data_IF_201282825750
#
_entry.id   IF_201282825750
#
_cell.length_a   1.000
_cell.length_b   1.000
_cell.length_c   1.000
_cell.angle_alpha   90.00
_cell.angle_beta   90.00
_cell.angle_gamma   90.00
#
_symmetry.space_group_name_H-M   'P 1'
#
loop_
_entity.id
_entity.type
_entity.pdbx_description
1 polymer ?
#
# COMPACT_ATOMS: atom_id res chain seq x y z
N UNK A 1 -4.51 9.00 -1.06
CA UNK A 1 -4.46 7.58 -1.75
C UNK A 1 -4.51 6.94 -0.19
N UNK A 2 -5.30 5.75 0.12
CA UNK A 2 -4.96 4.93 1.44
C UNK A 2 -4.95 3.74 0.91
N UNK A 3 -3.96 2.52 1.41
CA UNK A 3 -4.08 1.26 1.04
C UNK A 3 -4.82 0.27 1.81
N UNK A 4 -5.42 -0.25 1.51
CA UNK A 4 -6.59 -1.25 2.28
C UNK A 4 -5.64 -2.48 3.30
N UNK A 5 -6.30 -2.08 4.78
CA UNK A 5 -5.15 -2.70 5.65
C UNK A 5 -5.82 -3.48 6.64
N UNK A 6 -4.96 -4.96 7.33
CA UNK A 6 -5.34 -5.29 8.23
C UNK A 6 -4.70 -5.31 9.67
N UNK A 7 -5.15 -4.98 10.80
CA UNK A 7 -4.40 -4.87 12.16
C UNK A 7 -4.20 -6.16 12.96
N UNK A 8 -3.41 -6.62 13.07
CA UNK A 8 -3.38 -7.98 14.04
C UNK A 8 -2.66 -7.62 15.24
N UNK A 9 -3.07 -7.44 16.57
CA UNK A 9 -2.23 -7.74 17.92
C UNK A 9 -1.58 -9.29 18.15
N UNK A 10 -0.44 -9.60 18.03
CA UNK A 10 -0.32 -10.93 18.06
C UNK A 10 0.96 -10.90 18.77
N UNK A 11 1.30 -12.18 19.87
CA UNK A 11 2.20 -12.42 20.31
C UNK A 11 3.85 -12.94 19.14
N UNK A 12 4.90 -12.50 19.31
CA UNK A 12 5.69 -12.15 18.62
C UNK A 12 6.93 -13.29 19.18
N UNK A 13 8.33 -13.84 18.94
CA UNK A 13 9.28 -14.24 19.42
C UNK A 13 10.65 -12.98 18.38
N UNK A 14 10.40 -12.15 17.67
CA UNK A 14 11.67 -12.23 16.75
C UNK A 14 12.62 -11.59 17.46
N UNK A 15 12.41 -10.64 18.83
CA UNK A 15 13.01 -9.83 19.56
C UNK A 15 13.22 -10.37 21.23
N UNK A 16 12.70 -11.85 21.54
CA UNK A 16 11.89 -12.31 22.68
C UNK A 16 10.57 -12.62 22.42
N UNK A 17 9.86 -12.39 23.90
CA UNK A 17 8.71 -12.61 24.22
C UNK A 17 7.94 -11.49 23.86
N UNK A 18 7.33 -10.52 23.13
CA UNK A 18 6.76 -9.69 23.07
C UNK A 18 5.44 -9.55 22.46
N UNK A 19 4.45 -8.76 22.74
CA UNK A 19 2.81 -8.57 22.17
C UNK A 19 3.09 -6.98 20.65
N UNK A 20 2.90 -7.69 19.87
CA UNK A 20 3.43 -6.84 18.56
C UNK A 20 2.45 -5.79 17.91
N UNK A 21 1.80 -4.87 16.93
CA UNK A 21 1.17 -4.39 16.37
C UNK A 21 1.18 -4.79 15.10
N UNK A 22 0.56 -5.41 13.97
CA UNK A 22 1.07 -6.14 12.98
C UNK A 22 0.37 -5.37 12.10
N UNK A 23 0.72 -4.99 10.85
CA UNK A 23 -0.42 -4.48 9.66
C UNK A 23 -0.07 -4.89 8.42
N UNK A 24 -1.12 -5.52 7.75
CA UNK A 24 -0.72 -5.91 6.14
C UNK A 24 -1.88 -5.17 5.21
N UNK A 25 -1.45 -5.24 4.23
CA UNK A 25 -2.26 -4.60 3.13
C UNK A 25 -2.80 -5.67 2.00
N UNK A 26 -4.35 -5.57 1.42
CA UNK A 26 -4.85 -6.27 0.63
C UNK A 26 -3.55 -6.27 -0.61
N UNK A 27 -3.41 -6.96 -1.14
CA UNK A 27 -2.95 -6.93 -2.59
C UNK A 27 -4.34 -7.47 -3.29
N UNK A 28 -4.31 -7.02 -4.82
CA UNK A 28 -5.18 -7.69 -6.04
C UNK A 28 -3.93 -7.60 -7.64
N UNK A 29 -4.79 -8.45 -8.68
CA UNK A 29 -3.93 -8.37 -9.84
C UNK A 29 -3.62 -7.04 -10.25
N UNK A 30 -2.67 -6.89 -11.06
CA UNK A 30 -2.14 -5.76 -11.48
C UNK A 30 -2.60 -5.16 -12.45
N UNK A 31 -2.86 -3.45 -12.61
CA UNK A 31 -3.39 -3.60 -13.75
C UNK A 31 -2.61 -2.61 -15.26
N UNK A 32 -3.27 -1.99 -16.12
CA UNK A 32 -2.16 -2.08 -17.50
C UNK A 32 -1.08 -1.28 -17.15
N UNK A 33 -0.99 -0.75 -15.94
CA UNK A 33 0.20 0.38 -15.92
C UNK A 33 1.28 -0.16 -14.62
N UNK A 34 0.38 -1.16 -13.74
CA UNK A 34 1.40 -1.90 -12.98
C UNK A 34 2.01 -3.24 -13.73
N UNK A 35 1.40 -3.65 -14.57
CA UNK A 35 1.50 -5.14 -15.02
C UNK A 35 2.58 -5.06 -16.08
N UNK A 36 3.25 -4.56 -16.66
CA UNK A 36 4.14 -4.35 -17.81
C UNK A 36 5.80 -4.13 -16.76
N UNK A 37 5.38 -3.62 -15.73
CA UNK A 37 6.39 -3.60 -14.42
C UNK A 37 6.76 -4.73 -13.30
N UNK A 38 6.02 -5.06 -12.58
CA UNK A 38 5.82 -6.02 -11.72
C UNK A 38 3.94 -7.00 -12.14
N UNK A 39 4.08 -8.33 -12.49
CA UNK A 39 3.03 -9.09 -12.92
C UNK A 39 2.38 -10.01 -11.58
N UNK A 40 2.85 -9.73 -10.49
CA UNK A 40 2.35 -10.18 -9.60
C UNK A 40 1.23 -10.02 -8.81
N UNK A 41 1.28 -8.43 -8.18
CA UNK A 41 0.35 -7.87 -7.59
C UNK A 41 0.66 -6.58 -7.76
N UNK A 42 -0.57 -5.64 -7.50
CA UNK A 42 -0.45 -4.50 -7.06
C UNK A 42 -1.33 -4.16 -5.77
N UNK A 43 -1.18 -3.34 -4.94
CA UNK A 43 -1.89 -3.04 -3.18
C UNK A 43 -3.32 -2.36 -3.86
N UNK A 44 -4.29 -2.70 -2.91
CA UNK A 44 -5.54 -2.54 -3.13
C UNK A 44 -5.58 -0.83 -2.23
N UNK A 45 -5.79 -0.38 -3.48
CA UNK A 45 -6.02 1.69 -2.79
C UNK A 45 -7.35 1.82 -2.70
N UNK A 46 -7.73 3.17 -1.74
CA UNK A 46 -8.60 3.55 -1.86
C UNK A 46 -8.40 5.22 -2.36
N UNK A 47 -8.87 5.63 -2.95
CA UNK A 47 -8.72 6.81 -4.00
C UNK A 47 -9.87 8.11 -3.42
N UNK A 48 -10.91 7.45 -3.53
CA UNK A 48 -12.33 8.44 -2.42
C UNK A 48 -12.30 8.12 -1.08
N UNK A 49 -12.99 9.22 -0.47
CA UNK A 49 -12.75 9.31 1.02
C UNK A 49 -14.21 8.54 1.92
N UNK A 50 -15.13 8.10 0.62
CA UNK A 50 -15.74 7.21 1.03
C UNK A 50 -15.36 5.79 0.86
N UNK A 51 -14.76 5.61 -0.18
CA UNK A 51 -13.83 4.48 0.36
C UNK A 51 -13.60 3.97 1.70
N UNK A 52 -12.79 4.96 2.27
CA UNK A 52 -12.42 4.59 3.40
C UNK A 52 -12.85 4.81 4.40
N UNK A 53 -14.75 5.48 4.35
CA UNK A 53 -15.44 5.09 5.33
C UNK A 53 -15.67 3.68 5.25
N UNK A 54 -16.58 3.30 4.13
CA UNK A 54 -16.73 1.81 3.96
C UNK A 54 -15.90 0.98 4.57
N UNK A 55 -14.23 1.29 4.18
CA UNK A 55 -13.75 0.35 4.72
C UNK A 55 -13.84 -0.26 6.25
N UNK A 56 -13.73 1.61 7.01
CA UNK A 56 -13.25 1.41 8.52
C UNK A 56 -15.39 1.14 9.26
N UNK A 57 -16.04 1.06 8.48
CA UNK A 57 -17.43 1.07 9.16
C UNK A 57 -18.25 0.08 8.58
N UNK A 58 -18.11 -0.39 7.10
CA UNK A 58 -18.82 -1.49 6.88
C UNK A 58 -18.87 -2.70 7.02
N UNK A 59 -19.68 -3.77 6.82
CA UNK A 59 -19.94 -5.25 7.04
C UNK A 59 -18.77 -6.07 6.40
N UNK A 60 -18.18 -7.19 6.92
CA UNK A 60 -17.05 -7.67 5.46
C UNK A 60 -17.55 -7.69 4.65
N UNK A 61 -18.97 -8.29 4.00
CA UNK A 61 -18.89 -8.47 2.52
C UNK A 61 -19.03 -7.43 1.48
N UNK A 62 -19.41 -5.76 2.15
CA UNK A 62 -19.43 -4.73 1.56
C UNK A 62 -18.36 -4.26 1.29
N UNK A 63 -17.34 -4.61 2.18
CA UNK A 63 -15.95 -4.55 2.26
C UNK A 63 -15.01 -4.97 0.78
N UNK A 64 -15.29 -6.35 1.15
CA UNK A 64 -14.43 -7.48 -0.02
C UNK A 64 -14.62 -6.36 -1.48
N UNK A 65 -15.91 -5.95 -1.96
CA UNK A 65 -15.94 -5.35 -3.14
C UNK A 65 -14.61 -4.01 -3.75
N UNK A 66 -14.32 -3.68 -2.09
CA UNK A 66 -13.19 -2.69 -2.51
C UNK A 66 -11.79 -3.36 -2.96
N UNK A 67 -11.71 -5.24 -2.67
CA UNK A 67 -10.23 -5.81 -3.23
C UNK A 67 -10.46 -5.61 -4.59
N UNK A 68 -10.18 -4.79 -5.30
CA UNK A 68 -10.11 -4.48 -6.69
C UNK A 68 -8.57 -3.79 -7.20
N UNK A 69 -8.22 -3.80 -8.74
CA UNK A 69 -7.47 -2.59 -9.14
C UNK A 69 -7.83 -1.72 -9.17
N UNK A 70 -6.48 -0.41 -9.42
CA UNK A 70 -7.31 0.74 -9.81
C UNK A 70 -7.48 0.83 -11.36
N UNK A 71 -7.75 1.77 -11.67
CA UNK A 71 -8.61 2.45 -13.46
C UNK A 71 -7.15 2.72 -13.55
N UNK A 72 -6.84 2.27 -14.65
CA UNK A 72 -5.50 2.14 -15.30
C UNK A 72 -5.12 3.99 -15.43
N UNK A 73 -5.68 4.96 -15.74
CA UNK A 73 -5.39 6.53 -15.74
C UNK A 73 -5.84 6.94 -14.12
N UNK A 74 -5.61 6.09 -12.86
CA UNK A 74 -5.62 6.48 -11.41
C UNK A 74 -4.05 6.98 -11.13
N UNK A 75 -3.45 6.21 -11.82
CA UNK A 75 -1.76 5.99 -10.85
C UNK A 75 -0.79 6.19 -12.71
N UNK A 76 0.09 6.92 -12.07
CA UNK A 76 1.08 7.36 -13.10
C UNK A 76 2.57 6.81 -12.83
N UNK A 77 3.47 6.79 -13.37
CA UNK A 77 5.05 6.10 -13.15
C UNK A 77 5.44 7.74 -12.94
N UNK A 78 6.27 8.20 -11.61
CA UNK A 78 6.65 9.18 -11.22
C UNK A 78 8.27 9.46 -11.80
N UNK A 79 8.95 8.10 -11.51
CA UNK A 79 10.18 8.64 -11.40
C UNK A 79 10.82 6.62 -11.63
N UNK A 80 12.07 6.47 -11.65
CA UNK A 80 12.59 5.03 -11.95
C UNK A 80 13.79 5.05 -11.00
N UNK A 81 13.91 4.82 -9.92
CA UNK A 81 14.69 5.08 -9.53
C UNK A 81 15.92 4.14 -8.86
N UNK A 82 17.60 4.00 -8.66
CA UNK A 82 17.85 2.68 -8.16
C UNK A 82 17.82 2.23 -7.00
N UNK A 83 17.64 0.97 -6.57
CA UNK A 83 18.17 0.26 -5.14
C UNK A 83 18.47 0.91 -4.22
N UNK A 84 18.46 1.04 -3.15
CA UNK A 84 18.81 2.02 -2.31
C UNK A 84 18.33 3.29 -1.99
N UNK A 85 17.84 4.08 -3.35
CA UNK A 85 17.75 5.29 -3.42
C UNK A 85 16.43 5.88 -1.80
N UNK A 86 16.51 7.34 -1.81
CA UNK A 86 15.85 7.17 -0.65
C UNK A 86 15.50 9.11 -0.51
N UNK A 87 14.32 9.09 -0.14
CA UNK A 87 13.53 10.38 -0.14
C UNK A 87 14.14 11.10 1.40
N UNK A 88 14.72 10.06 1.78
CA UNK A 88 15.46 10.85 3.30
C UNK A 88 16.69 10.46 3.63
N UNK A 89 17.50 11.71 3.94
CA UNK A 89 19.05 11.32 4.61
C UNK A 89 18.93 10.34 5.41
N UNK A 90 20.35 9.66 5.64
CA UNK A 90 20.51 9.19 6.73
C UNK A 90 20.58 9.41 8.12
N UNK A 91 20.29 11.47 8.05
CA UNK A 91 20.66 12.26 9.13
C UNK A 91 18.99 12.48 9.37
N UNK A 92 17.99 12.23 8.62
CA UNK A 92 16.73 12.39 8.62
C UNK A 92 16.05 13.53 8.24
N UNK A 93 16.89 14.67 7.00
CA UNK A 93 17.06 15.48 6.49
C UNK A 93 16.09 14.89 4.90
N UNK A 94 15.23 16.11 4.25
CA UNK A 94 14.72 15.22 2.85
C UNK A 94 15.65 15.29 2.23
N UNK A 95 15.79 14.76 1.22
CA UNK A 95 16.33 14.57 0.06
C UNK A 95 15.49 14.90 -1.61
N UNK A 96 16.48 15.38 -2.45
CA UNK A 96 15.78 16.33 -3.41
C UNK A 96 14.99 15.49 -4.34
N UNK A 97 13.95 15.21 -4.34
CA UNK A 97 13.50 14.02 -5.17
C UNK A 97 13.58 14.55 -6.65
N UNK A 98 13.86 13.66 -7.68
CA UNK A 98 13.98 13.69 -9.02
C UNK A 98 12.84 13.06 -9.56
N UNK A 99 11.75 13.75 -9.92
CA UNK A 99 10.79 12.92 -11.14
C UNK A 99 10.84 13.81 -12.11
N UNK A 100 10.49 12.28 -12.96
CA UNK A 100 10.53 12.60 -14.28
C UNK A 100 10.07 13.88 -15.28
#
# INVERSE_FOLDING_TARGET
MFCAALRLILPSFRWGRTTDDLYNFLTTDPNEVVAPIHKEAMPVSMLAEEEVDVWMRAGRDEVKALARPEPDNAIMVTSREEYGSSIISKGGEPVQARFL
#
